data_IF_922851873672
#
_entry.id   IF_922851873672
#
_cell.length_a   1.000
_cell.length_b   1.000
_cell.length_c   1.000
_cell.angle_alpha   90.00
_cell.angle_beta   90.00
_cell.angle_gamma   90.00
#
_symmetry.space_group_name_H-M   'P 1'
#
loop_
_entity.id
_entity.type
_entity.pdbx_description
1 polymer ?
#
# COMPACT_ATOMS: atom_id res chain seq x y z
N UNK A 1 4.33 3.74 4.99
CA UNK A 1 4.10 2.23 5.64
C UNK A 1 2.74 2.43 6.43
N UNK A 2 2.67 0.80 6.80
CA UNK A 2 1.43 0.76 6.76
C UNK A 2 1.12 1.15 8.78
N UNK A 3 -0.59 1.62 8.72
CA UNK A 3 -1.47 0.77 10.03
C UNK A 3 -0.71 0.66 11.14
N UNK A 4 -0.19 1.78 11.62
CA UNK A 4 0.82 1.77 13.16
C UNK A 4 -0.14 1.83 14.24
N UNK A 5 -0.09 0.93 14.43
CA UNK A 5 -0.08 0.37 16.50
C UNK A 5 -1.07 1.25 17.33
N UNK A 6 -2.05 1.59 16.83
CA UNK A 6 -3.15 1.98 17.47
C UNK A 6 -4.39 0.74 18.00
N UNK A 7 -4.26 0.15 17.00
CA UNK A 7 -5.61 -1.07 17.13
C UNK A 7 -4.47 -2.17 17.63
N UNK A 8 -3.95 -2.34 18.04
CA UNK A 8 -2.38 -3.37 18.67
C UNK A 8 -2.48 -2.96 20.41
N UNK A 9 -3.16 -1.74 20.66
CA UNK A 9 -2.60 -1.50 22.42
C UNK A 9 -4.64 -1.65 22.59
N UNK A 10 -5.19 -1.46 21.57
CA UNK A 10 -6.62 -1.77 22.15
C UNK A 10 -6.95 -3.03 22.22
N UNK A 11 -6.26 -4.14 21.49
CA UNK A 11 -5.94 -5.88 21.60
C UNK A 11 -5.55 -5.87 22.37
N UNK A 12 -4.28 -5.55 23.42
CA UNK A 12 -3.47 -5.87 24.36
C UNK A 12 -4.04 -5.86 25.74
N UNK A 13 -5.22 -4.34 25.69
CA UNK A 13 -5.12 -4.13 27.05
C UNK A 13 -6.90 -5.34 27.08
N UNK A 14 -7.19 -6.01 26.26
CA UNK A 14 -8.43 -6.71 26.66
C UNK A 14 -8.20 -7.81 26.83
N UNK A 15 -6.49 -8.33 26.46
CA UNK A 15 -5.76 -9.36 26.50
C UNK A 15 -5.32 -9.69 28.34
N UNK A 16 -4.92 -8.58 28.55
CA UNK A 16 -4.43 -8.70 30.28
C UNK A 16 -5.56 -8.60 31.05
N UNK A 17 -6.92 -7.80 30.70
CA UNK A 17 -8.39 -8.52 31.21
C UNK A 17 -8.64 -10.07 31.27
N UNK A 18 -8.94 -10.75 30.39
CA UNK A 18 -9.12 -11.63 29.80
C UNK A 18 -8.08 -13.12 30.54
N UNK A 19 -6.78 -13.00 30.68
CA UNK A 19 -6.04 -13.38 31.34
C UNK A 19 -5.99 -13.80 32.97
N UNK A 20 -7.03 -12.28 33.43
CA UNK A 20 -7.21 -12.24 34.76
C UNK A 20 -8.13 -13.45 35.25
N UNK A 21 -9.09 -13.43 34.72
CA UNK A 21 -10.17 -13.79 35.59
C UNK A 21 -10.79 -15.17 34.94
N UNK A 22 -10.00 -15.91 34.03
CA UNK A 22 -10.40 -17.68 33.56
C UNK A 22 -11.22 -17.93 32.71
N UNK A 23 -11.94 -17.01 31.60
CA UNK A 23 -12.80 -17.44 30.39
C UNK A 23 -12.61 -18.95 29.65
N UNK A 24 -12.98 -19.95 29.97
CA UNK A 24 -12.72 -20.87 28.81
C UNK A 24 -13.80 -20.20 26.89
N UNK A 25 -12.57 -20.86 26.28
CA UNK A 25 -12.54 -20.53 24.86
C UNK A 25 -13.03 -20.66 24.03
N UNK A 26 -14.56 -22.20 24.44
CA UNK A 26 -15.52 -22.54 24.24
C UNK A 26 -16.49 -21.38 23.50
N UNK A 27 -16.78 -21.03 23.41
CA UNK A 27 -17.37 -19.56 23.17
C UNK A 27 -17.00 -18.58 21.84
N UNK A 28 -15.91 -18.69 21.31
CA UNK A 28 -15.73 -17.76 20.46
C UNK A 28 -16.12 -18.14 18.67
N UNK A 29 -17.00 -17.74 18.36
CA UNK A 29 -17.69 -17.40 17.32
C UNK A 29 -17.34 -16.80 16.29
N UNK A 30 -15.97 -16.21 16.10
CA UNK A 30 -15.54 -15.95 14.91
C UNK A 30 -14.42 -16.98 14.06
N UNK A 31 -14.72 -16.90 12.38
CA UNK A 31 -13.78 -17.92 12.09
C UNK A 31 -12.34 -17.22 12.02
N UNK A 32 -12.18 -15.61 11.63
CA UNK A 32 -10.98 -15.35 11.49
C UNK A 32 -9.86 -15.40 12.30
N UNK A 33 -10.40 -15.92 14.04
CA UNK A 33 -9.43 -15.73 15.16
C UNK A 33 -9.34 -17.37 14.76
N UNK A 34 -9.87 -18.59 14.68
CA UNK A 34 -9.54 -19.74 14.51
C UNK A 34 -8.62 -19.91 13.60
N UNK A 35 -8.35 -19.60 12.53
CA UNK A 35 -7.43 -20.03 11.26
C UNK A 35 -5.72 -19.06 11.82
N UNK A 36 -5.77 -17.99 12.63
CA UNK A 36 -4.10 -17.63 12.85
C UNK A 36 -4.12 -18.31 13.87
N UNK A 37 -4.91 -19.16 15.30
CA UNK A 37 -4.49 -19.93 15.93
C UNK A 37 -4.06 -21.07 15.36
N UNK A 38 -4.17 -21.68 14.56
CA UNK A 38 -3.71 -23.12 13.53
C UNK A 38 -2.41 -22.49 12.59
N UNK A 39 -2.07 -21.76 12.38
CA UNK A 39 -0.84 -21.54 11.50
C UNK A 39 0.17 -21.44 12.66
N UNK A 40 0.23 -21.59 13.80
CA UNK A 40 1.54 -21.48 14.61
C UNK A 40 1.63 -22.50 15.26
N UNK A 41 0.82 -23.90 15.01
CA UNK A 41 0.81 -25.11 16.20
C UNK A 41 1.71 -26.23 14.48
N UNK A 42 2.39 -25.37 13.54
CA UNK A 42 2.93 -26.79 12.94
C UNK A 42 4.45 -26.56 12.18
N UNK A 43 5.49 -25.99 13.30
CA UNK A 43 7.08 -26.27 12.91
C UNK A 43 7.37 -27.15 14.21
N UNK A 44 8.00 -28.59 13.27
CA UNK A 44 9.07 -29.18 13.88
C UNK A 44 9.14 -30.91 14.20
N UNK A 45 8.95 -31.35 13.65
CA UNK A 45 9.57 -32.60 14.04
C UNK A 45 10.02 -33.64 13.12
N UNK A 46 11.59 -33.95 13.16
CA UNK A 46 12.48 -34.53 12.05
C UNK A 46 11.99 -36.16 11.97
N UNK A 47 11.71 -37.18 11.27
CA UNK A 47 11.94 -38.78 11.28
C UNK A 47 13.27 -39.49 11.19
N UNK A 48 13.07 -40.59 11.48
CA UNK A 48 14.63 -41.75 12.26
C UNK A 48 15.11 -42.10 10.61
N UNK A 49 15.92 -42.80 9.98
CA UNK A 49 17.07 -43.09 9.49
C UNK A 49 17.05 -44.75 8.87
N UNK A 50 16.87 -45.19 7.77
CA UNK A 50 17.59 -46.75 7.46
C UNK A 50 18.72 -47.28 7.45
N UNK A 51 18.83 -48.10 7.63
CA UNK A 51 20.27 -48.69 7.33
C UNK A 51 20.14 -50.34 6.54
N UNK A 52 20.92 -50.51 5.83
CA UNK A 52 20.70 -51.96 5.20
C UNK A 52 21.61 -53.06 6.19
N UNK A 53 21.25 -54.27 5.96
CA UNK A 53 21.92 -55.50 7.00
C UNK A 53 23.48 -55.36 7.12
N UNK A 54 24.22 -54.34 6.25
CA UNK A 54 25.75 -54.23 6.81
C UNK A 54 25.74 -52.90 7.30
N UNK A 55 24.60 -52.44 7.53
CA UNK A 55 24.56 -51.39 8.51
C UNK A 55 25.55 -49.80 7.83
N UNK A 56 24.93 -49.64 6.29
CA UNK A 56 24.67 -48.61 5.30
C UNK A 56 23.71 -47.95 5.35
N UNK A 57 23.77 -46.27 5.36
CA UNK A 57 22.97 -45.23 5.62
C UNK A 57 21.98 -45.14 4.18
N UNK A 58 20.82 -45.98 3.89
CA UNK A 58 19.61 -46.08 2.97
C UNK A 58 18.80 -44.52 2.68
N UNK A 59 18.48 -43.51 3.78
CA UNK A 59 18.38 -42.05 3.32
C UNK A 59 17.03 -42.23 4.56
N UNK A 60 16.03 -40.99 4.80
CA UNK A 60 15.10 -40.51 5.22
C UNK A 60 13.78 -41.14 4.99
N UNK A 61 12.87 -41.28 5.31
CA UNK A 61 11.54 -41.32 4.70
C UNK A 61 11.00 -41.18 6.13
N UNK A 62 9.23 -40.98 5.76
CA UNK A 62 7.86 -40.84 6.16
C UNK A 62 7.47 -42.00 6.70
N UNK A 63 6.77 -42.42 8.08
CA UNK A 63 5.95 -43.43 8.29
C UNK A 63 4.27 -42.83 8.76
N UNK A 64 3.11 -43.38 7.76
CA UNK A 64 1.80 -43.19 8.25
C UNK A 64 1.22 -44.63 9.29
N UNK A 65 0.97 -44.35 10.47
CA UNK A 65 0.32 -45.08 11.35
C UNK A 65 1.30 -46.78 11.55
N UNK A 66 0.90 -47.13 13.18
CA UNK A 66 1.34 -48.28 13.71
C UNK A 66 0.17 -48.89 14.01
N UNK A 67 0.13 -50.40 14.22
CA UNK A 67 0.02 -50.90 14.85
C UNK A 67 0.31 -52.11 15.27
N UNK A 68 0.42 -52.92 16.93
CA UNK A 68 1.24 -53.23 17.62
C UNK A 68 0.78 -54.63 17.86
N UNK A 69 0.75 -55.83 17.27
CA UNK A 69 0.64 -57.09 17.54
C UNK A 69 1.15 -58.17 17.61
N UNK A 70 2.21 -58.05 18.85
CA UNK A 70 2.71 -59.35 19.48
C UNK A 70 4.57 -59.06 19.30
N UNK A 71 6.17 -59.82 19.89
CA UNK A 71 7.17 -59.70 18.98
C UNK A 71 7.38 -59.93 17.59
N UNK A 72 6.41 -60.39 16.79
CA UNK A 72 6.89 -60.18 15.16
C UNK A 72 5.95 -58.69 14.56
N UNK A 73 7.20 -57.96 14.42
CA UNK A 73 6.95 -56.94 13.52
C UNK A 73 6.26 -57.32 11.98
N UNK A 74 4.90 -57.00 11.56
CA UNK A 74 4.44 -57.35 10.59
C UNK A 74 4.46 -56.75 9.93
N UNK A 75 5.53 -56.17 8.78
CA UNK A 75 5.44 -54.95 7.73
C UNK A 75 4.29 -55.82 6.98
N UNK A 76 2.88 -55.22 7.10
CA UNK A 76 1.96 -55.05 6.06
C UNK A 76 2.49 -54.05 4.59
N UNK A 77 3.16 -54.29 3.51
CA UNK A 77 2.83 -53.16 2.49
C UNK A 77 1.99 -53.66 1.63
N UNK A 78 0.98 -52.34 2.26
CA UNK A 78 0.04 -52.22 2.07
C UNK A 78 0.20 -51.37 0.51
N UNK A 79 -0.25 -51.78 -1.09
CA UNK A 79 0.14 -51.45 -1.91
C UNK A 79 -0.19 -49.95 -2.00
N UNK A 80 0.97 -49.33 -3.07
CA UNK A 80 1.12 -48.17 -3.52
C UNK A 80 -0.20 -48.46 -4.85
N UNK A 81 -1.43 -47.36 -4.86
CA UNK A 81 -1.89 -47.60 -5.88
C UNK A 81 -1.39 -46.96 -7.49
N UNK A 82 -1.53 -48.24 -8.12
CA UNK A 82 -0.50 -48.24 -9.39
C UNK A 82 0.02 -49.61 -9.82
N UNK A 83 -0.88 -50.26 -10.65
CA UNK A 83 -0.34 -51.97 -11.11
C UNK A 83 1.22 -52.21 -10.88
N UNK A 84 2.18 -53.13 -11.11
CA UNK A 84 3.05 -53.86 -11.49
C UNK A 84 4.25 -53.87 -9.91
N UNK A 85 4.31 -55.13 -9.78
CA UNK A 85 5.78 -55.86 -9.46
C UNK A 85 6.93 -55.13 -8.93
N UNK A 86 7.52 -55.54 -8.04
CA UNK A 86 8.59 -55.55 -7.38
C UNK A 86 9.74 -55.84 -9.31
N UNK A 87 10.61 -54.88 -8.79
CA UNK A 87 11.63 -54.78 -10.34
C UNK A 87 13.01 -55.42 -9.52
N UNK A 88 13.29 -56.58 -9.89
CA UNK A 88 14.84 -56.63 -9.58
C UNK A 88 15.43 -56.38 -11.12
N UNK A 89 16.80 -55.83 -10.91
CA UNK A 89 17.49 -55.05 -11.94
C UNK A 89 18.80 -56.41 -11.98
N UNK A 90 18.84 -57.56 -11.65
CA UNK A 90 19.34 -58.52 -12.42
C UNK A 90 18.47 -59.78 -11.82
N UNK A 91 18.65 -61.19 -13.08
CA UNK A 91 17.89 -62.03 -12.72
C UNK A 91 18.52 -62.69 -11.32
N UNK A 92 17.84 -63.21 -10.47
CA UNK A 92 18.07 -63.44 -9.44
C UNK A 92 17.80 -65.07 -9.52
N UNK A 93 18.55 -66.04 -8.98
CA UNK A 93 18.09 -67.71 -8.86
C UNK A 93 18.26 -67.90 -7.47
N UNK A 94 17.17 -68.33 -7.14
CA UNK A 94 16.82 -68.57 -5.54
C UNK A 94 17.59 -70.62 -5.62
N UNK A 95 17.76 -70.95 -4.23
CA UNK A 95 18.22 -71.94 -3.79
C UNK A 95 17.36 -73.14 -4.53
N UNK A 96 16.22 -72.81 -4.84
CA UNK A 96 15.37 -74.14 -5.33
C UNK A 96 15.17 -74.26 -6.85
N UNK A 97 16.08 -73.33 -7.26
CA UNK A 97 16.57 -73.02 -9.29
C UNK A 97 15.67 -72.18 -9.54
N UNK A 98 14.98 -71.48 -9.29
CA UNK A 98 13.62 -70.80 -9.46
C UNK A 98 14.52 -69.43 -10.17
N UNK A 99 14.42 -68.90 -11.19
CA UNK A 99 14.47 -67.81 -11.44
C UNK A 99 13.51 -66.68 -11.64
N UNK A 100 13.56 -65.13 -11.32
CA UNK A 100 13.30 -63.80 -12.10
C UNK A 100 12.82 -63.77 -12.93
N UNK A 101 11.48 -64.02 -13.38
CA UNK A 101 11.22 -63.36 -15.09
C UNK A 101 12.12 -62.77 -15.39
N UNK A 102 12.50 -62.66 -16.83
CA UNK A 102 13.49 -62.04 -17.38
C UNK A 102 13.04 -60.41 -17.74
N UNK A 103 13.56 -59.58 -17.34
CA UNK A 103 13.02 -57.98 -17.30
C UNK A 103 13.25 -57.56 -19.05
N UNK A 104 11.60 -57.57 -19.43
CA UNK A 104 11.70 -57.22 -20.91
C UNK A 104 12.09 -55.92 -20.66
N UNK A 105 13.35 -55.95 -21.65
CA UNK A 105 13.68 -54.19 -21.41
C UNK A 105 13.52 -53.62 -22.97
N UNK A 106 12.23 -53.42 -22.80
CA UNK A 106 11.69 -52.20 -23.86
C UNK A 106 12.38 -51.15 -24.97
N UNK A 107 12.95 -51.38 -26.06
CA UNK A 107 13.59 -49.58 -26.11
C UNK A 107 13.04 -48.51 -25.59
N UNK A 108 14.04 -47.84 -25.58
CA UNK A 108 14.08 -46.55 -24.44
C UNK A 108 12.96 -45.40 -25.06
N UNK A 109 12.34 -44.82 -24.34
CA UNK A 109 11.66 -43.69 -24.95
C UNK A 109 12.10 -42.87 -25.28
N UNK A 110 12.27 -41.59 -26.46
CA UNK A 110 12.83 -41.02 -27.31
C UNK A 110 12.80 -39.91 -25.97
N UNK A 111 13.65 -38.77 -26.48
CA UNK A 111 13.49 -37.63 -25.57
C UNK A 111 12.44 -36.87 -25.95
N UNK A 112 11.98 -35.94 -24.86
CA UNK A 112 10.15 -35.41 -25.17
C UNK A 112 9.25 -36.23 -24.15
N UNK A 113 9.87 -37.52 -24.61
CA UNK A 113 8.63 -39.07 -23.56
C UNK A 113 9.10 -39.20 -22.56
N UNK A 114 7.79 -39.83 -22.17
CA UNK A 114 8.28 -40.54 -20.67
C UNK A 114 7.44 -41.52 -20.91
N UNK A 115 7.71 -43.04 -19.41
CA UNK A 115 7.08 -44.53 -19.68
C UNK A 115 7.97 -45.61 -19.98
N UNK A 116 7.57 -46.57 -19.91
CA UNK A 116 7.98 -47.93 -19.76
C UNK A 116 9.26 -48.28 -20.71
N UNK A 117 8.45 -47.76 -21.85
CA UNK A 117 9.50 -47.56 -22.94
C UNK A 117 8.61 -48.49 -24.50
N UNK A 118 9.19 -48.48 -25.55
CA UNK A 118 8.54 -48.31 -26.91
C UNK A 118 8.08 -49.30 -26.87
N UNK A 119 6.58 -49.38 -27.35
CA UNK A 119 5.72 -48.12 -28.14
C UNK A 119 5.15 -47.39 -26.70
N UNK A 120 5.23 -47.76 -25.71
CA UNK A 120 4.37 -47.15 -24.45
C UNK A 120 5.40 -45.88 -23.89
N UNK A 121 4.94 -44.93 -25.06
CA UNK A 121 5.96 -44.09 -24.27
C UNK A 121 4.87 -42.36 -24.87
N UNK A 122 4.70 -42.00 -23.39
CA UNK A 122 3.82 -40.57 -23.68
C UNK A 122 4.50 -39.35 -24.04
N UNK A 123 4.16 -38.75 -24.52
CA UNK A 123 4.60 -37.03 -24.33
C UNK A 123 4.65 -36.28 -23.09
N UNK A 124 5.91 -35.81 -22.78
CA UNK A 124 5.79 -34.71 -21.58
C UNK A 124 4.61 -33.72 -21.33
N UNK A 125 3.67 -33.60 -20.53
CA UNK A 125 2.60 -32.86 -20.12
C UNK A 125 3.60 -31.29 -20.44
N UNK A 126 2.80 -30.50 -20.96
CA UNK A 126 2.88 -28.88 -20.31
C UNK A 126 3.62 -28.45 -19.62
N UNK A 127 4.22 -28.42 -18.58
CA UNK A 127 5.09 -27.47 -17.38
C UNK A 127 6.15 -28.70 -17.36
N UNK A 128 6.53 -29.86 -18.11
CA UNK A 128 7.59 -30.45 -17.81
C UNK A 128 8.26 -30.59 -18.98
N UNK A 129 9.61 -31.25 -19.06
CA UNK A 129 10.35 -31.33 -20.29
C UNK A 129 11.34 -32.65 -20.06
N UNK A 130 12.01 -33.33 -20.74
CA UNK A 130 13.19 -34.21 -20.49
C UNK A 130 13.98 -34.48 -21.70
N UNK A 131 15.22 -34.02 -21.39
CA UNK A 131 16.15 -34.03 -22.89
C UNK A 131 16.79 -35.65 -23.06
N UNK A 132 16.53 -36.96 -22.02
CA UNK A 132 17.22 -37.94 -21.68
C UNK A 132 15.95 -39.17 -22.30
N UNK A 133 17.03 -40.00 -23.19
CA UNK A 133 16.44 -41.01 -23.71
C UNK A 133 16.32 -42.15 -22.45
N UNK A 134 14.84 -42.63 -22.40
CA UNK A 134 14.01 -43.64 -21.06
C UNK A 134 14.07 -43.44 -20.24
N UNK A 135 13.19 -41.91 -19.93
CA UNK A 135 12.99 -41.17 -19.01
C UNK A 135 11.51 -41.90 -18.35
N UNK A 136 11.36 -42.34 -17.27
CA UNK A 136 10.63 -43.24 -16.58
C UNK A 136 9.28 -42.10 -16.01
N UNK A 137 9.89 -40.63 -16.09
CA UNK A 137 8.77 -39.26 -15.47
C UNK A 137 9.68 -38.22 -15.87
N UNK A 138 8.73 -37.47 -16.63
CA UNK A 138 9.46 -35.72 -16.79
C UNK A 138 9.96 -34.82 -15.77
N UNK A 139 10.44 -33.84 -16.05
CA UNK A 139 11.27 -33.15 -14.58
C UNK A 139 10.20 -31.82 -15.24
N UNK A 140 9.41 -31.41 -13.75
CA UNK A 140 8.95 -29.84 -13.93
C UNK A 140 9.84 -28.71 -14.73
N UNK A 141 9.13 -27.67 -14.80
CA UNK A 141 10.04 -26.63 -15.25
C UNK A 141 9.81 -25.85 -13.47
N UNK A 142 11.75 -25.53 -13.46
CA UNK A 142 11.83 -24.89 -12.20
C UNK A 142 11.15 -23.37 -12.26
N UNK A 143 10.74 -22.64 -11.34
CA UNK A 143 10.31 -20.94 -11.12
C UNK A 143 11.49 -20.60 -12.38
N UNK A 144 10.80 -19.69 -12.99
CA UNK A 144 11.39 -18.68 -13.53
C UNK A 144 11.45 -19.70 -15.36
N UNK A 145 11.06 -20.92 -15.52
CA UNK A 145 11.17 -21.51 -16.97
C UNK A 145 9.92 -22.22 -17.03
N UNK A 146 9.32 -22.09 -18.10
CA UNK A 146 8.01 -22.84 -18.76
C UNK A 146 8.19 -23.54 -19.73
N UNK A 147 6.91 -24.41 -19.96
CA UNK A 147 6.67 -25.46 -21.62
C UNK A 147 5.06 -25.09 -21.48
N UNK A 148 5.04 -25.11 -22.78
CA UNK A 148 3.51 -24.66 -23.49
C UNK A 148 3.43 -25.70 -24.12
N UNK A 149 4.04 -26.66 -24.58
CA UNK A 149 3.61 -27.91 -25.63
C UNK A 149 4.59 -29.05 -24.48
N UNK A 150 3.20 -29.73 -25.33
CA UNK A 150 3.61 -31.59 -24.94
C UNK A 150 4.82 -31.89 -25.79
N UNK A 151 5.50 -32.58 -25.44
CA UNK A 151 7.01 -33.46 -26.20
C UNK A 151 8.17 -32.69 -26.02
N UNK A 152 8.27 -31.56 -24.59
CA UNK A 152 9.02 -30.57 -24.35
C UNK A 152 10.51 -30.99 -24.36
N UNK A 153 11.49 -30.72 -24.64
CA UNK A 153 12.71 -31.55 -24.80
C UNK A 153 13.58 -30.64 -23.59
N UNK A 154 13.42 -29.59 -22.99
CA UNK A 154 13.75 -28.25 -22.38
C UNK A 154 12.67 -26.98 -21.78
N UNK A 155 12.92 -26.89 -20.94
CA UNK A 155 12.06 -25.77 -20.42
C UNK A 155 12.41 -24.85 -21.10
N UNK A 156 11.76 -23.58 -21.42
CA UNK A 156 12.04 -22.05 -21.90
C UNK A 156 11.77 -21.63 -20.69
N UNK A 157 13.05 -20.32 -21.28
CA UNK A 157 13.08 -19.32 -19.86
C UNK A 157 11.77 -18.50 -20.26
N UNK A 158 11.33 -18.04 -18.86
CA UNK A 158 10.32 -16.70 -18.86
C UNK A 158 10.95 -15.15 -19.78
N UNK A 159 10.26 -14.62 -20.67
CA UNK A 159 11.19 -13.29 -21.24
C UNK A 159 10.91 -12.58 -20.03
N UNK A 160 11.45 -11.19 -20.43
CA UNK A 160 11.92 -10.26 -19.45
C UNK A 160 9.99 -9.41 -19.44
N UNK A 161 10.16 -8.90 -17.80
CA UNK A 161 8.76 -8.34 -17.69
C UNK A 161 7.74 -9.84 -17.56
N UNK A 162 7.91 -10.45 -17.06
CA UNK A 162 7.07 -11.68 -17.19
C UNK A 162 7.84 -12.90 -15.66
N UNK A 163 6.92 -13.42 -15.09
CA UNK A 163 7.40 -14.06 -14.09
C UNK A 163 6.90 -15.53 -14.02
N UNK A 164 7.75 -16.52 -13.31
CA UNK A 164 6.66 -17.86 -13.03
C UNK A 164 7.03 -18.27 -11.40
N UNK A 165 6.49 -17.91 -10.78
CA UNK A 165 6.96 -18.12 -8.99
C UNK A 165 6.33 -19.64 -9.05
N UNK A 166 5.70 -20.75 -9.44
CA UNK A 166 5.41 -21.76 -8.99
C UNK A 166 5.92 -22.93 -9.87
N UNK A 167 6.43 -23.90 -9.64
CA UNK A 167 7.27 -25.11 -10.80
C UNK A 167 6.05 -25.80 -11.39
N UNK A 168 6.58 -26.25 -13.04
CA UNK A 168 5.42 -26.83 -13.58
C UNK A 168 4.44 -25.61 -14.24
N UNK A 169 4.40 -24.62 -14.30
CA UNK A 169 3.42 -23.72 -14.87
C UNK A 169 3.79 -24.01 -16.66
N UNK A 170 2.76 -23.78 -16.90
CA UNK A 170 2.67 -23.39 -19.09
C UNK A 170 3.24 -22.64 -19.72
N UNK A 171 2.77 -21.58 -18.81
CA UNK A 171 2.64 -20.16 -18.99
C UNK A 171 3.61 -19.08 -18.18
N UNK A 172 4.35 -18.31 -19.40
CA UNK A 172 4.68 -17.08 -18.04
C UNK A 172 3.86 -16.00 -17.52
N UNK A 173 3.52 -15.14 -16.63
CA UNK A 173 2.69 -14.04 -16.06
C UNK A 173 2.90 -12.97 -16.00
N UNK A 174 2.61 -11.65 -17.00
CA UNK A 174 2.75 -10.67 -17.00
C UNK A 174 3.20 -10.40 -15.51
N UNK A 175 4.21 -9.71 -15.13
CA UNK A 175 4.72 -8.42 -13.95
C UNK A 175 2.93 -7.78 -13.62
N UNK A 176 2.66 -7.72 -12.71
CA UNK A 176 1.74 -6.78 -12.28
C UNK A 176 1.78 -5.42 -11.89
N UNK A 177 1.49 -4.24 -12.20
CA UNK A 177 1.60 -2.84 -12.40
C UNK A 177 2.61 -2.41 -11.02
N UNK A 178 3.22 -1.61 -11.11
CA UNK A 178 4.42 -1.51 -9.78
C UNK A 178 5.69 -2.48 -9.43
N UNK A 179 5.52 -3.80 -10.38
CA UNK A 179 6.46 -4.43 -10.69
C UNK A 179 7.08 -4.47 -11.38
N UNK A 180 8.53 -5.30 -11.94
CA UNK A 180 9.30 -5.50 -13.30
C UNK A 180 10.31 -6.29 -13.06
N UNK A 181 10.67 -7.02 -13.83
CA UNK A 181 11.61 -8.38 -14.35
C UNK A 181 12.44 -7.87 -15.52
N UNK A 182 13.50 -7.55 -14.53
CA UNK A 182 14.64 -7.26 -16.05
C UNK A 182 14.90 -8.45 -16.63
N UNK A 183 15.23 -9.22 -15.49
CA UNK A 183 15.67 -10.65 -16.26
C UNK A 183 15.27 -11.68 -17.55
N UNK A 184 15.49 -12.34 -18.30
CA UNK A 184 15.00 -13.31 -18.70
C UNK A 184 15.01 -14.71 -17.56
N UNK A 185 13.95 -15.44 -17.15
CA UNK A 185 13.75 -16.26 -16.28
C UNK A 185 13.99 -16.26 -14.60
N UNK A 186 13.44 -14.61 -14.57
CA UNK A 186 13.12 -14.07 -13.31
C UNK A 186 11.74 -15.14 -12.53
N UNK A 187 12.14 -15.49 -11.69
CA UNK A 187 11.05 -16.34 -11.19
C UNK A 187 10.09 -15.35 -10.23
N UNK A 188 10.27 -14.13 -10.26
CA UNK A 188 9.26 -13.18 -9.32
C UNK A 188 9.40 -12.13 -9.88
N UNK A 189 9.04 -10.95 -10.01
CA UNK A 189 8.94 -9.87 -10.36
C UNK A 189 9.52 -8.99 -9.04
N UNK A 190 10.12 -7.66 -9.55
CA UNK A 190 10.89 -6.98 -8.34
C UNK A 190 9.72 -5.84 -8.26
N UNK A 191 9.62 -5.22 -7.07
CA UNK A 191 8.58 -4.19 -6.90
C UNK A 191 9.81 -2.63 -7.17
N UNK A 192 9.17 -1.84 -7.95
CA UNK A 192 9.34 -0.50 -7.58
C UNK A 192 9.85 0.06 -6.50
N UNK A 193 10.74 0.74 -6.80
CA UNK A 193 11.33 1.54 -5.24
C UNK A 193 10.36 2.57 -5.25
N UNK A 194 10.73 3.92 -4.12
CA UNK A 194 10.33 4.80 -4.04
C UNK A 194 11.00 5.73 -5.21
N UNK A 195 10.00 7.03 -5.64
CA UNK A 195 10.52 7.48 -6.76
C UNK A 195 10.46 6.72 -7.90
N UNK A 196 9.94 5.87 -8.27
CA UNK A 196 9.86 5.04 -9.25
C UNK A 196 8.39 4.31 -9.49
N UNK A 197 7.94 4.69 -11.10
CA UNK A 197 6.36 3.03 -11.33
C UNK A 197 6.75 2.19 -12.38
N UNK A 198 5.84 1.55 -12.29
CA UNK A 198 5.72 0.85 -13.56
C UNK A 198 4.38 0.22 -13.90
N UNK A 199 4.12 0.38 -14.90
CA UNK A 199 2.97 -0.29 -15.92
C UNK A 199 3.40 -2.33 -15.68
N UNK A 200 1.87 -2.86 -16.29
CA UNK A 200 2.11 -3.73 -16.46
C UNK A 200 3.07 -4.69 -17.41
N UNK A 201 3.46 -5.73 -17.03
CA UNK A 201 4.91 -6.85 -18.26
C UNK A 201 6.14 -5.64 -18.22
N UNK A 202 5.98 -4.39 -17.05
CA UNK A 202 7.68 -4.42 -17.59
C UNK A 202 8.53 -4.66 -17.24
N UNK A 203 10.10 -4.38 -17.69
CA UNK A 203 10.90 -4.99 -17.97
C UNK A 203 12.05 -4.24 -16.84
N UNK A 204 11.53 -2.61 -16.63
CA UNK A 204 12.28 -1.62 -15.95
C UNK A 204 11.40 -0.35 -14.64
N UNK A 205 11.81 -0.07 -14.42
CA UNK A 205 11.13 1.33 -13.19
C UNK A 205 11.19 2.57 -13.99
N UNK A 206 10.24 3.10 -14.51
CA UNK A 206 10.60 4.46 -15.03
C UNK A 206 10.18 5.53 -13.76
N UNK A 207 11.38 6.66 -13.71
CA UNK A 207 11.31 7.25 -12.80
C UNK A 207 10.13 8.58 -12.79
N UNK A 208 9.79 8.65 -11.58
CA UNK A 208 8.49 9.93 -11.78
C UNK A 208 8.90 11.10 -11.83
N UNK A 209 7.98 11.38 -13.21
CA UNK A 209 8.49 12.48 -13.85
C UNK A 209 8.08 14.10 -12.77
N UNK A 210 9.09 15.47 -13.70
CA UNK A 210 8.68 16.31 -12.97
C UNK A 210 8.02 16.65 -12.15
N UNK A 211 7.55 17.07 -10.80
CA UNK A 211 6.11 18.21 -10.18
C UNK A 211 5.49 16.88 -10.11
N UNK A 212 6.33 15.37 -9.81
CA UNK A 212 5.44 14.15 -9.19
C UNK A 212 6.34 13.41 -8.10
N UNK A 213 6.11 12.30 -7.68
CA UNK A 213 6.38 11.70 -6.41
C UNK A 213 6.06 10.43 -6.51
N UNK A 214 6.87 9.68 -5.74
CA UNK A 214 6.29 7.88 -5.17
C UNK A 214 6.78 8.02 -4.19
N UNK A 215 5.92 7.75 -3.09
CA UNK A 215 6.10 7.81 -1.45
C UNK A 215 6.28 6.08 -1.30
N UNK A 216 5.55 5.50 -1.85
CA UNK A 216 6.02 3.62 -1.50
C UNK A 216 6.01 3.20 -2.63
N UNK A 217 6.56 1.58 -2.39
CA UNK A 217 6.95 1.33 -3.15
C UNK A 217 5.57 0.20 -3.54
N UNK A 218 6.02 0.05 -5.37
CA UNK A 218 5.43 -0.62 -6.13
C UNK A 218 3.91 0.39 -6.63
N UNK A 219 4.45 1.58 -6.50
CA UNK A 219 3.71 2.21 -7.28
C UNK A 219 2.91 2.49 -8.90
N UNK A 220 2.03 2.57 -9.00
CA UNK A 220 1.51 2.13 -10.49
C UNK A 220 1.45 3.26 -11.36
N UNK A 221 1.48 4.38 -10.47
CA UNK A 221 1.49 5.88 -10.83
C UNK A 221 2.14 6.39 -9.94
N UNK A 222 2.81 7.74 -10.30
CA UNK A 222 3.32 8.96 -9.35
C UNK A 222 2.25 9.96 -9.14
N UNK A 223 2.07 9.98 -7.55
CA UNK A 223 1.43 11.37 -7.37
C UNK A 223 1.56 12.61 -8.01
N UNK A 224 1.30 13.58 -8.18
CA UNK A 224 1.38 14.83 -8.51
C UNK A 224 1.68 15.97 -7.24
N UNK A 225 3.00 16.53 -7.54
CA UNK A 225 2.96 17.67 -6.46
C UNK A 225 1.51 18.56 -5.93
N UNK A 226 1.77 19.17 -4.94
CA UNK A 226 0.38 19.96 -5.09
C UNK A 226 0.72 21.25 -6.13
N UNK A 227 -0.40 21.72 -6.23
CA UNK A 227 -0.41 23.13 -7.45
C UNK A 227 0.69 23.93 -7.05
N UNK A 228 1.39 24.52 -8.23
CA UNK A 228 2.32 25.07 -7.79
C UNK A 228 3.82 24.39 -7.16
N UNK A 229 3.89 23.64 -6.68
CA UNK A 229 5.42 22.76 -6.68
C UNK A 229 6.41 21.99 -7.84
N UNK A 230 7.22 22.01 -7.39
CA UNK A 230 7.29 20.84 -8.80
C UNK A 230 8.45 20.31 -7.63
N UNK A 231 9.30 19.60 -8.71
CA UNK A 231 10.53 18.94 -8.60
C UNK A 231 11.72 19.24 -9.76
N UNK A 232 13.25 19.65 -8.86
CA UNK A 232 14.00 19.95 -9.43
C UNK A 232 14.77 18.88 -10.71
N UNK A 233 14.65 17.78 -10.45
CA UNK A 233 15.24 16.63 -11.29
C UNK A 233 13.64 15.22 -11.25
N UNK A 234 13.40 14.19 -11.63
CA UNK A 234 13.17 13.17 -11.79
C UNK A 234 13.24 11.71 -10.87
N UNK A 235 12.46 11.80 -9.99
CA UNK A 235 12.62 10.46 -9.16
C UNK A 235 11.94 11.21 -7.81
N UNK A 236 11.20 12.08 -7.58
CA UNK A 236 11.05 12.23 -6.03
C UNK A 236 10.33 11.09 -5.44
N UNK A 237 11.25 10.84 -3.71
CA UNK A 237 10.61 9.84 -3.34
C UNK A 237 9.88 9.71 -2.33
N UNK A 238 9.53 11.95 -1.65
CA UNK A 238 8.72 12.15 -0.80
C UNK A 238 7.91 13.60 -0.97
N UNK A 239 6.92 14.03 -0.84
CA UNK A 239 6.12 15.21 -1.10
C UNK A 239 7.37 16.12 -0.50
N UNK A 240 7.98 16.05 0.19
CA UNK A 240 8.84 16.79 0.88
C UNK A 240 9.97 17.54 -0.24
N UNK A 241 10.23 16.75 -1.44
CA UNK A 241 11.01 17.06 -1.94
C UNK A 241 10.18 17.86 -3.40
N UNK A 242 8.97 17.94 -2.94
CA UNK A 242 8.28 19.11 -3.78
C UNK A 242 8.37 20.18 -3.60
N UNK A 243 9.06 21.69 -4.23
CA UNK A 243 9.56 22.62 -4.00
C UNK A 243 9.33 23.85 -4.90
N UNK A 244 9.10 24.74 -4.59
CA UNK A 244 8.59 26.11 -5.44
C UNK A 244 9.18 26.15 -6.94
N UNK A 245 8.95 26.44 -7.79
CA UNK A 245 9.53 26.56 -9.13
C UNK A 245 10.39 27.53 -9.05
N UNK A 246 11.46 27.72 -9.79
CA UNK A 246 12.45 28.54 -9.64
C UNK A 246 11.96 29.93 -10.32
N UNK A 247 11.80 30.74 -9.53
CA UNK A 247 11.61 32.45 -9.37
C UNK A 247 10.10 32.30 -8.65
N UNK A 248 9.76 31.31 -8.00
CA UNK A 248 8.82 31.29 -6.80
C UNK A 248 9.09 30.84 -5.69
N UNK A 249 8.79 31.69 -4.51
CA UNK A 249 8.16 30.88 -3.06
C UNK A 249 7.85 30.49 -2.34
N UNK A 250 8.06 29.47 -1.63
CA UNK A 250 7.15 28.63 -0.44
C UNK A 250 6.60 30.00 0.71
N UNK A 251 5.25 30.66 -0.14
CA UNK A 251 4.29 31.26 0.97
C UNK A 251 3.85 30.00 1.84
N UNK A 252 4.42 29.74 3.10
CA UNK A 252 4.40 28.37 3.63
C UNK A 252 2.67 28.77 4.69
N UNK A 253 2.54 30.19 4.51
CA UNK A 253 0.88 30.74 4.93
C UNK A 253 -0.16 29.88 4.56
N UNK A 254 -0.08 30.24 3.35
CA UNK A 254 -1.37 29.85 2.34
C UNK A 254 -1.14 28.38 1.30
N UNK A 255 -0.03 28.23 1.37
CA UNK A 255 0.49 26.81 1.12
C UNK A 255 0.48 26.35 0.02
N UNK A 256 1.03 27.89 -0.75
CA UNK A 256 1.35 28.32 -2.44
C UNK A 256 2.63 28.64 -2.72
N UNK A 257 3.00 28.48 -3.74
CA UNK A 257 4.25 29.08 -4.43
C UNK A 257 3.75 30.87 -4.89
N UNK A 258 4.37 31.26 -4.89
CA UNK A 258 4.35 32.96 -5.22
C UNK A 258 5.71 33.31 -5.81
N UNK A 259 5.34 34.22 -7.13
CA UNK A 259 6.02 34.82 -7.60
C UNK A 259 6.76 36.04 -6.82
N UNK A 260 8.27 35.89 -6.90
CA UNK A 260 9.29 36.74 -6.38
C UNK A 260 8.99 38.01 -7.15
N UNK A 261 9.57 39.30 -6.09
CA UNK A 261 9.15 40.43 -7.06
C UNK A 261 9.83 40.77 -7.99
N UNK A 262 9.30 41.27 -9.01
CA UNK A 262 9.99 41.82 -10.32
C UNK A 262 10.78 42.64 -9.84
N UNK A 263 11.96 43.19 -11.22
CA UNK A 263 13.32 43.74 -11.03
C UNK A 263 12.62 45.17 -11.02
N UNK A 264 11.44 45.70 -11.63
CA UNK A 264 10.78 46.84 -11.40
C UNK A 264 10.18 47.28 -10.42
N UNK A 265 10.26 46.25 -9.54
CA UNK A 265 9.31 46.30 -7.82
C UNK A 265 10.54 47.00 -7.07
N UNK A 266 12.37 46.34 -7.48
CA UNK A 266 13.33 47.11 -6.59
C UNK A 266 13.35 48.11 -7.24
N UNK A 267 13.61 48.47 -8.30
CA UNK A 267 13.79 50.10 -8.88
C UNK A 267 12.96 50.63 -8.42
N UNK A 268 11.84 50.71 -8.05
CA UNK A 268 10.63 51.44 -7.54
C UNK A 268 11.60 51.71 -6.04
N UNK A 269 11.12 50.65 -5.05
CA UNK A 269 11.96 51.13 -4.22
C UNK A 269 13.60 51.78 -3.52
N UNK A 270 14.25 51.73 -5.41
CA UNK A 270 15.41 52.57 -5.32
C UNK A 270 15.38 53.89 -5.32
N UNK A 271 13.93 53.77 -5.89
CA UNK A 271 13.93 55.37 -6.53
C UNK A 271 13.57 56.23 -5.50
N UNK A 272 12.23 55.79 -4.37
CA UNK A 272 11.73 56.47 -3.72
C UNK A 272 12.99 56.74 -2.59
N UNK A 273 13.92 55.49 -2.21
CA UNK A 273 14.51 55.62 -0.78
C UNK A 273 15.79 56.68 -1.56
N UNK A 274 15.97 57.02 -2.76
CA UNK A 274 17.07 58.01 -3.48
C UNK A 274 16.37 59.18 -3.18
N UNK A 275 14.98 59.65 -3.70
CA UNK A 275 14.01 60.47 -3.26
C UNK A 275 14.06 61.36 -1.98
N UNK A 276 14.82 60.42 -0.98
CA UNK A 276 14.54 60.47 0.35
C UNK A 276 13.91 60.37 1.18
N UNK A 277 12.86 59.43 0.75
CA UNK A 277 11.47 59.07 1.48
C UNK A 277 11.94 57.93 1.94
N UNK A 278 11.16 57.57 2.55
CA UNK A 278 10.80 56.06 4.29
C UNK A 278 10.07 55.01 2.95
N UNK A 279 10.51 54.31 2.91
CA UNK A 279 9.60 53.00 2.60
C UNK A 279 9.31 52.12 3.29
N UNK A 280 8.08 51.18 3.28
CA UNK A 280 7.66 50.68 3.81
C UNK A 280 6.49 49.40 3.18
N UNK A 281 7.15 48.17 2.87
CA UNK A 281 6.39 47.60 2.51
C UNK A 281 6.61 45.74 2.97
N UNK A 282 6.24 44.31 2.40
CA UNK A 282 6.15 42.80 2.59
C UNK A 282 7.42 42.98 1.37
N UNK A 283 8.61 41.92 1.60
CA UNK A 283 8.57 41.37 0.71
C UNK A 283 9.14 39.82 1.40
N UNK A 284 9.87 38.92 0.16
CA UNK A 284 10.58 37.65 0.45
C UNK A 284 12.02 37.71 0.70
N UNK A 285 12.43 37.69 1.53
CA UNK A 285 13.84 37.73 2.14
C UNK A 285 14.08 36.17 2.02
N UNK A 286 15.66 36.25 1.92
CA UNK A 286 16.08 34.64 2.46
C UNK A 286 17.32 34.69 3.89
N UNK A 287 17.05 33.16 4.31
CA UNK A 287 17.86 33.33 5.74
C UNK A 287 19.52 32.53 5.12
N UNK A 288 20.44 32.79 5.82
CA UNK A 288 21.28 32.24 6.00
C UNK A 288 21.86 30.44 5.25
N UNK A 289 20.25 30.33 6.26
CA UNK A 289 20.67 28.34 5.33
C UNK A 289 20.13 28.80 3.84
N UNK A 290 19.23 29.37 3.31
CA UNK A 290 18.81 29.95 2.14
C UNK A 290 17.29 29.13 2.26
N UNK A 291 16.93 29.73 3.32
CA UNK A 291 15.10 29.39 3.23
C UNK A 291 13.97 30.39 3.04
N UNK A 292 12.98 31.00 2.07
CA UNK A 292 12.47 32.14 2.15
C UNK A 292 11.76 32.57 3.46
N UNK A 293 11.56 33.53 3.53
CA UNK A 293 11.16 34.37 4.59
C UNK A 293 10.24 35.41 4.04
N UNK A 294 9.19 35.92 4.41
CA UNK A 294 8.20 36.48 4.62
C UNK A 294 8.50 37.60 5.67
N UNK A 295 9.09 38.67 5.00
CA UNK A 295 9.63 40.09 5.97
C UNK A 295 8.83 41.02 5.63
N UNK A 296 8.61 41.82 6.52
CA UNK A 296 7.79 43.11 6.62
C UNK A 296 9.13 44.44 6.90
N UNK A 297 9.30 44.83 6.03
CA UNK A 297 10.86 45.89 6.14
C UNK A 297 10.18 47.53 5.74
N UNK A 298 11.09 48.39 6.93
CA UNK A 298 10.75 49.84 6.71
C UNK A 298 12.63 50.11 6.43
N UNK A 299 12.40 51.09 5.38
CA UNK A 299 13.77 51.55 5.37
C UNK A 299 13.78 52.98 5.26
N UNK A 300 14.67 53.66 6.23
CA UNK A 300 14.41 54.97 6.22
C UNK A 300 16.15 55.42 5.71
N UNK A 301 16.01 56.41 4.74
CA UNK A 301 17.57 57.00 4.42
C UNK A 301 17.60 58.19 5.52
N UNK A 302 19.25 58.08 5.35
CA UNK A 302 19.71 59.04 6.28
C UNK A 302 20.27 59.86 4.97
N UNK A 303 20.05 61.23 5.63
CA UNK A 303 20.28 62.10 5.20
C UNK A 303 21.42 63.05 5.39
N UNK A 304 23.18 63.40 4.76
CA UNK A 304 23.69 64.51 5.19
C UNK A 304 23.22 65.78 5.41
N UNK A 305 24.13 66.82 5.56
CA UNK A 305 23.72 68.34 5.98
C UNK A 305 23.63 68.78 4.23
N UNK A 306 23.98 68.57 3.57
CA UNK A 306 23.90 69.07 2.35
C UNK A 306 22.62 68.50 1.31
N UNK A 307 21.83 67.81 2.15
CA UNK A 307 20.67 66.93 1.64
C UNK A 307 20.84 65.66 0.77
N UNK A 308 21.97 65.35 0.81
CA UNK A 308 22.26 63.93 0.03
C UNK A 308 22.52 62.99 0.96
N UNK A 309 21.28 61.56 0.29
CA UNK A 309 21.40 60.20 1.28
C UNK A 309 22.39 59.83 0.84
N UNK A 310 23.25 59.73 2.09
CA UNK A 310 24.03 59.02 2.71
C UNK A 310 24.48 57.64 2.99
N UNK A 311 23.43 57.17 3.95
CA UNK A 311 23.35 55.62 4.35
C UNK A 311 21.82 55.56 4.58
N UNK A 312 21.45 54.25 4.35
CA UNK A 312 19.77 53.82 5.19
C UNK A 312 19.84 52.67 6.52
N UNK A 313 18.76 52.36 7.08
CA UNK A 313 18.76 51.87 7.80
C UNK A 313 17.63 51.22 7.24
N UNK A 314 17.74 49.89 7.49
CA UNK A 314 16.74 48.66 7.27
C UNK A 314 15.94 47.91 8.48
N UNK A 315 15.17 48.46 9.02
CA UNK A 315 14.64 47.46 10.09
C UNK A 315 13.74 46.78 9.35
N UNK A 316 13.38 44.68 9.83
CA UNK A 316 13.13 43.95 8.89
C UNK A 316 12.40 43.29 10.33
N UNK A 317 11.44 42.63 9.97
CA UNK A 317 10.33 41.92 10.75
C UNK A 317 9.96 40.37 9.93
N UNK A 318 10.21 39.40 11.10
CA UNK A 318 9.86 37.92 10.22
C UNK A 318 8.25 37.95 11.05
N UNK A 319 7.42 37.73 9.77
CA UNK A 319 6.18 38.10 9.92
C UNK A 319 5.44 36.79 9.88
N UNK A 320 6.00 35.10 10.09
CA UNK A 320 5.51 33.93 9.66
C UNK A 320 4.52 34.01 10.83
N UNK A 321 4.91 34.08 11.99
CA UNK A 321 3.73 34.06 13.16
C UNK A 321 2.57 34.85 12.81
N UNK A 322 2.70 36.15 12.45
CA UNK A 322 1.30 36.73 12.37
C UNK A 322 0.88 36.21 11.15
N UNK A 323 1.66 36.17 9.80
CA UNK A 323 0.75 35.50 9.22
C UNK A 323 0.16 34.18 9.54
N UNK A 324 0.71 33.17 9.90
CA UNK A 324 -0.26 32.22 10.94
C UNK A 324 -1.11 32.61 11.31
N UNK A 325 -0.87 33.45 12.70
CA UNK A 325 -2.05 33.69 13.10
C UNK A 325 -3.27 34.19 12.78
N UNK A 326 -3.25 35.21 11.38
CA UNK A 326 -4.11 35.61 10.28
C UNK A 326 -4.71 33.89 9.80
N UNK A 327 -3.84 33.25 9.68
CA UNK A 327 -4.92 31.88 8.84
C UNK A 327 -5.68 31.44 9.45
N UNK A 328 -4.58 30.73 10.98
CA UNK A 328 -5.25 30.43 12.01
C UNK A 328 -6.93 30.76 11.87
N UNK A 329 -7.44 32.42 12.79
CA UNK A 329 -8.11 32.96 12.90
C UNK A 329 -8.99 32.86 11.53
N UNK A 330 -8.68 32.88 10.32
CA UNK A 330 -9.67 32.69 8.66
C UNK A 330 -10.36 31.17 8.98
N UNK A 331 -9.13 30.35 9.33
CA UNK A 331 -9.49 28.37 9.42
C UNK A 331 -10.90 28.89 10.43
N UNK A 332 -10.92 29.15 11.93
CA UNK A 332 -10.86 29.19 13.08
C UNK A 332 -12.81 29.96 12.54
N UNK A 333 -12.60 30.90 11.63
CA UNK A 333 -13.94 31.54 11.64
C UNK A 333 -14.79 31.08 10.55
N UNK A 334 -14.36 29.69 9.83
CA UNK A 334 -15.17 29.42 8.95
C UNK A 334 -15.03 27.65 9.15
N UNK A 335 -14.11 27.27 10.02
CA UNK A 335 -14.50 25.36 10.55
C UNK A 335 -14.16 25.01 11.89
N UNK A 336 -14.54 24.58 12.23
CA UNK A 336 -14.37 23.73 13.73
C UNK A 336 -13.06 23.36 14.02
N UNK A 337 -12.50 23.72 14.85
CA UNK A 337 -11.07 23.64 14.96
C UNK A 337 -10.54 22.14 15.89
N UNK A 338 -12.10 21.01 16.23
CA UNK A 338 -11.29 20.19 16.57
C UNK A 338 -11.57 19.40 15.58
N UNK A 339 -12.53 19.23 14.78
CA UNK A 339 -13.01 18.07 13.27
C UNK A 339 -12.13 18.79 12.19
N UNK A 340 -12.18 19.89 11.83
CA UNK A 340 -11.65 20.45 10.96
C UNK A 340 -12.84 20.52 9.68
N UNK A 341 -14.52 20.14 10.10
CA UNK A 341 -15.31 20.41 9.41
C UNK A 341 -15.66 21.82 8.87
N UNK A 342 -15.97 21.96 8.06
CA UNK A 342 -17.34 23.49 8.03
C UNK A 342 -18.06 23.64 9.45
N UNK A 343 -17.93 25.32 10.26
CA UNK A 343 -18.37 25.19 11.19
C UNK A 343 -19.92 25.66 11.05
N UNK A 344 -20.53 25.99 11.80
CA UNK A 344 -22.28 26.92 11.53
C UNK A 344 -22.21 27.81 10.65
N UNK A 345 -21.22 28.82 10.54
CA UNK A 345 -21.16 29.96 9.45
C UNK A 345 -20.95 29.59 8.03
N UNK A 346 -19.84 28.39 7.96
CA UNK A 346 -19.95 28.28 7.11
C UNK A 346 -21.10 27.08 6.34
N UNK A 347 -22.18 26.34 6.90
CA UNK A 347 -22.69 25.85 7.00
C UNK A 347 -23.86 26.40 6.37
N UNK A 348 -24.11 27.42 6.88
CA UNK A 348 -25.14 28.64 6.63
C UNK A 348 -24.77 29.30 5.52
N UNK A 349 -23.51 29.46 4.56
CA UNK A 349 -23.11 29.74 3.44
C UNK A 349 -23.28 28.71 2.51
N UNK A 350 -23.09 27.63 2.64
CA UNK A 350 -23.06 26.65 1.49
C UNK A 350 -24.67 26.45 1.44
N UNK A 351 -25.80 26.80 2.45
CA UNK A 351 -27.39 26.27 2.73
C UNK A 351 -27.77 27.10 1.92
N UNK A 352 -27.55 28.52 2.09
CA UNK A 352 -27.97 29.63 1.15
C UNK A 352 -27.27 29.51 -0.44
N UNK A 353 -26.32 29.43 -0.43
CA UNK A 353 -25.91 28.68 -2.07
C UNK A 353 -26.49 27.76 -2.66
N UNK A 354 -26.70 26.45 -1.80
CA UNK A 354 -27.30 25.64 -2.50
C UNK A 354 -29.60 25.80 -2.80
N UNK A 355 -29.44 26.88 -1.60
CA UNK A 355 -31.09 27.22 -2.16
C UNK A 355 -30.77 28.32 -3.46
N UNK A 356 -30.18 28.90 -3.52
CA UNK A 356 -29.98 29.71 -4.67
C UNK A 356 -29.91 29.18 -5.90
N UNK A 357 -29.25 28.08 -5.95
CA UNK A 357 -29.04 27.06 -7.27
C UNK A 357 -30.26 26.51 -7.23
N UNK A 358 -30.86 26.00 -6.44
CA UNK A 358 -32.13 25.32 -6.38
C UNK A 358 -32.92 26.37 -7.70
N UNK A 359 -33.33 27.45 -6.79
CA UNK A 359 -33.98 28.66 -7.29
C UNK A 359 -34.35 28.76 -8.80
N UNK A 360 -33.08 28.50 -9.82
CA UNK A 360 -32.30 29.20 -10.66
C UNK A 360 -32.53 27.90 -12.30
N UNK A 361 -32.94 26.60 -11.31
CA UNK A 361 -33.18 25.23 -12.32
C UNK A 361 -34.61 25.00 -11.98
N UNK A 362 -35.31 24.89 -13.06
CA UNK A 362 -36.98 23.78 -12.41
C UNK A 362 -36.55 22.57 -11.61
N UNK A 363 -35.95 22.71 -10.16
CA UNK A 363 -35.60 22.27 -9.72
C UNK A 363 -34.50 20.38 -9.62
N UNK A 364 -33.27 20.88 -8.94
CA UNK A 364 -32.82 19.54 -8.47
C UNK A 364 -33.23 20.48 -6.45
N UNK A 365 -33.56 18.96 -6.25
CA UNK A 365 -34.24 19.49 -4.48
C UNK A 365 -32.78 19.52 -3.61
N UNK A 366 -33.08 20.06 -2.30
CA UNK A 366 -31.90 20.37 -1.62
C UNK A 366 -32.34 19.70 -0.23
N UNK A 367 -31.72 18.65 0.35
CA UNK A 367 -32.16 17.67 1.53
C UNK A 367 -31.01 18.49 2.72
N UNK A 368 -31.61 19.08 4.02
CA UNK A 368 -30.95 18.87 5.21
C UNK A 368 -30.84 18.13 6.28
N UNK A 369 -30.27 17.12 6.13
CA UNK A 369 -29.85 15.82 7.75
C UNK A 369 -29.12 16.48 9.03
N UNK A 370 -30.09 16.61 9.80
CA UNK A 370 -29.20 16.65 11.24
C UNK A 370 -29.09 15.37 11.85
N UNK A 371 -27.41 15.47 12.83
CA UNK A 371 -27.52 13.99 13.16
C UNK A 371 -26.43 14.69 14.58
N UNK A 372 -27.42 13.91 15.72
CA UNK A 372 -27.18 14.34 17.06
C UNK A 372 -26.53 12.51 17.42
N UNK A 373 -25.28 12.55 17.99
CA UNK A 373 -24.32 11.61 18.78
C UNK A 373 -25.25 10.90 19.75
N UNK A 374 -25.93 10.10 20.01
CA UNK A 374 -26.73 9.50 21.09
C UNK A 374 -25.38 9.14 22.08
N UNK A 375 -25.76 9.76 23.50
CA UNK A 375 -24.91 9.29 24.61
C UNK A 375 -23.78 10.52 24.73
N UNK A 376 -23.56 11.06 23.70
CA UNK A 376 -22.12 11.74 23.91
C UNK A 376 -22.07 12.67 25.49
N UNK A 377 -23.11 12.98 25.30
CA UNK A 377 -22.88 13.29 27.31
C UNK A 377 -22.48 12.31 28.39
N UNK A 378 -23.09 11.33 27.91
CA UNK A 378 -22.89 10.51 29.15
C UNK A 378 -21.18 10.05 29.17
N UNK A 379 -20.69 10.21 28.00
CA UNK A 379 -19.58 9.76 27.62
C UNK A 379 -18.65 10.68 28.36
N UNK A 380 -19.36 12.63 27.86
CA UNK A 380 -17.98 13.64 28.25
C UNK A 380 -18.12 13.40 29.72
N UNK A 381 -19.15 12.87 30.48
CA UNK A 381 -19.42 12.94 32.52
C UNK A 381 -18.44 11.42 32.58
N UNK A 382 -18.85 10.46 31.73
CA UNK A 382 -18.01 9.62 32.57
C UNK A 382 -16.59 9.17 32.15
N UNK A 383 -15.79 9.61 30.65
CA UNK A 383 -14.46 9.39 30.16
C UNK A 383 -13.55 10.61 30.07
N UNK A 384 -14.48 11.54 30.49
CA UNK A 384 -13.52 13.13 30.43
C UNK A 384 -13.53 13.64 29.00
N UNK A 385 -13.78 14.51 29.22
CA UNK A 385 -13.62 15.80 27.50
C UNK A 385 -12.54 15.08 26.49
N UNK A 386 -11.59 14.92 27.04
CA UNK A 386 -10.13 14.24 26.16
C UNK A 386 -10.69 13.04 25.12
N UNK A 387 -11.60 12.12 25.62
CA UNK A 387 -12.32 11.03 25.09
C UNK A 387 -13.41 11.27 23.97
N UNK A 388 -14.16 12.00 24.41
CA UNK A 388 -15.36 12.15 23.76
C UNK A 388 -14.78 13.18 22.46
N UNK A 389 -13.96 13.91 22.65
CA UNK A 389 -13.48 14.88 21.65
C UNK A 389 -12.58 13.42 20.59
N UNK A 390 -11.93 13.14 21.03
CA UNK A 390 -11.65 11.87 20.27
C UNK A 390 -12.69 11.01 19.66
N UNK A 391 -13.51 10.72 19.79
CA UNK A 391 -14.51 9.83 19.25
C UNK A 391 -15.20 11.00 18.54
N UNK A 392 -15.04 11.84 18.42
CA UNK A 392 -15.94 13.17 17.29
C UNK A 392 -14.51 13.25 16.21
N UNK A 393 -13.48 13.12 16.18
CA UNK A 393 -12.18 13.32 15.20
C UNK A 393 -12.40 11.76 14.55
N UNK A 394 -13.10 10.78 14.92
CA UNK A 394 -13.00 9.56 14.48
C UNK A 394 -14.49 9.38 13.12
N UNK A 395 -15.26 10.16 14.05
CA UNK A 395 -16.45 9.66 13.50
C UNK A 395 -16.81 10.76 12.48
N UNK A 396 -16.15 12.24 12.41
CA UNK A 396 -15.89 13.22 11.20
C UNK A 396 -15.27 12.74 9.38
N UNK A 397 -14.44 12.17 9.85
CA UNK A 397 -13.64 11.34 8.60
C UNK A 397 -14.81 10.13 8.01
N UNK A 398 -15.12 9.12 8.70
CA UNK A 398 -15.92 8.16 8.25
C UNK A 398 -17.55 9.02 8.07
N UNK A 399 -18.00 9.55 8.13
CA UNK A 399 -19.00 10.32 7.91
C UNK A 399 -18.81 10.88 6.59
N UNK A 400 -18.13 11.66 6.79
CA UNK A 400 -17.46 12.12 4.97
C UNK A 400 -17.05 11.42 4.41
N UNK A 401 -17.20 10.22 4.58
CA UNK A 401 -16.60 9.17 3.51
C UNK A 401 -17.81 8.49 2.66
N UNK A 402 -18.73 8.75 3.45
CA UNK A 402 -20.09 8.48 3.28
C UNK A 402 -20.31 9.20 2.37
N UNK A 403 -20.29 10.20 2.03
CA UNK A 403 -20.86 11.53 1.97
C UNK A 403 -20.50 11.44 0.03
N UNK A 404 -21.11 12.23 -0.75
CA UNK A 404 -20.15 12.29 -2.32
C UNK A 404 -19.56 13.54 -2.26
N UNK A 405 -18.61 14.15 -2.64
CA UNK A 405 -17.60 15.44 -2.92
C UNK A 405 -18.50 16.34 -2.81
N UNK A 406 -19.84 16.81 -3.54
CA UNK A 406 -20.56 17.63 -3.60
C UNK A 406 -21.23 18.32 -2.07
N UNK A 407 -21.27 16.71 -1.76
CA UNK A 407 -22.57 17.24 0.13
C UNK A 407 -20.88 17.83 0.89
N UNK A 408 -22.51 18.41 1.61
CA UNK A 408 -21.43 19.82 2.78
C UNK A 408 -21.76 18.74 3.94
N UNK A 409 -20.75 18.13 4.85
CA UNK A 409 -20.85 18.08 6.65
C UNK A 409 -20.36 18.85 6.95
N UNK A 410 -20.96 19.27 8.37
CA UNK A 410 -20.36 20.19 8.63
C UNK A 410 -20.68 19.97 10.58
N UNK A 411 -19.71 20.31 11.63
CA UNK A 411 -20.29 20.34 12.75
C UNK A 411 -20.95 21.79 13.37
N UNK A 412 -21.65 21.57 14.10
CA UNK A 412 -22.53 23.04 14.72
C UNK A 412 -21.89 22.97 15.94
N UNK A 413 -21.86 22.30 16.65
CA UNK A 413 -21.06 22.32 17.91
C UNK A 413 -21.56 21.13 18.85
N UNK A 414 -20.59 20.64 19.95
CA UNK A 414 -20.78 19.75 20.83
C UNK A 414 -20.94 18.40 19.62
N UNK A 415 -21.77 17.76 20.44
CA UNK A 415 -22.25 16.67 19.43
C UNK A 415 -22.97 16.47 18.17
N UNK A 416 -23.42 17.84 17.25
CA UNK A 416 -24.00 18.13 16.55
C UNK A 416 -23.65 18.39 15.03
N UNK A 417 -23.75 17.12 13.87
CA UNK A 417 -23.53 17.76 12.47
C UNK A 417 -24.77 17.73 11.51
N UNK A 418 -24.42 18.32 11.09
CA UNK A 418 -25.14 18.51 9.75
C UNK A 418 -24.57 18.19 8.39
N UNK A 419 -25.55 18.18 7.19
CA UNK A 419 -25.12 17.64 5.79
C UNK A 419 -26.34 18.21 5.49
N UNK A 420 -25.22 18.75 4.21
CA UNK A 420 -26.24 19.24 3.27
C UNK A 420 -26.34 18.31 1.44
N UNK A 421 -27.09 17.82 1.28
CA UNK A 421 -27.13 17.14 -0.11
C UNK A 421 -27.63 18.02 -1.10
N UNK A 422 -27.02 17.93 -2.23
CA UNK A 422 -27.12 18.97 -3.27
C UNK A 422 -27.71 17.93 -4.03
N UNK A 423 -28.88 18.59 -5.29
CA UNK A 423 -29.16 17.39 -6.25
C UNK A 423 -29.71 16.17 -5.59
N UNK A 424 -30.27 15.93 -4.63
CA UNK A 424 -30.64 14.89 -3.65
C UNK A 424 -32.29 14.85 -3.47
N UNK A 425 -32.65 13.46 -3.91
CA UNK A 425 -34.36 13.32 -3.62
C UNK A 425 -34.83 12.86 -2.21
N UNK A 426 -36.24 12.98 -1.44
CA UNK A 426 -36.06 12.18 -0.26
C UNK A 426 -35.30 11.02 0.13
N UNK A 427 -35.60 10.19 -0.98
CA UNK A 427 -35.29 8.90 -0.76
C UNK A 427 -33.35 8.75 -1.30
N UNK A 428 -33.17 9.64 -2.08
CA UNK A 428 -31.63 9.98 -1.76
C UNK A 428 -30.93 9.89 -0.24
N UNK A 429 -31.83 11.27 0.54
CA UNK A 429 -31.69 11.53 1.83
C UNK A 429 -31.85 10.37 2.81
N UNK A 430 -32.51 9.93 2.98
CA UNK A 430 -33.06 8.17 3.39
C UNK A 430 -31.67 7.67 3.28
N UNK A 431 -31.28 6.91 2.20
CA UNK A 431 -30.54 6.04 1.92
C UNK A 431 -28.84 6.62 2.19
N UNK A 432 -28.86 8.16 2.33
CA UNK A 432 -27.67 8.72 3.08
C UNK A 432 -27.62 8.60 4.65
N UNK A 433 -28.90 8.90 5.28
CA UNK A 433 -29.19 8.61 6.47
C UNK A 433 -29.15 7.03 6.74
N UNK A 434 -29.47 6.51 6.03
CA UNK A 434 -29.27 4.72 6.91
C UNK A 434 -27.49 4.58 6.64
N UNK A 435 -26.86 4.43 5.27
CA UNK A 435 -25.78 4.51 4.92
C UNK A 435 -24.63 5.13 6.43
N UNK A 436 -25.21 6.71 7.22
CA UNK A 436 -24.24 7.71 7.43
C UNK A 436 -24.88 6.67 9.37
N UNK A 437 -25.68 5.66 9.69
CA UNK A 437 -26.19 5.00 11.09
C UNK A 437 -25.48 3.79 10.64
N UNK A 438 -24.92 3.11 9.62
CA UNK A 438 -24.27 1.98 9.36
C UNK A 438 -25.34 0.92 8.97
N UNK A 439 -26.14 1.13 8.84
CA UNK A 439 -27.13 0.01 8.53
C UNK A 439 -27.44 -0.57 6.74
#
# INVERSE_FOLDING_TARGET
MPFGVDSMFAALLAMDGAAKNGIPTDKIRSGLLKDEMYKLAFQGVTGPVAFDKNGDRLGDYEIYNHVKVGEEVKVEIVGLWGTTGVKFDKQLTFPDGTTTPTPQRFPKCPPGKFGPGVPNCEDCPPGTANKVPGAQACIPCNRGFYSDSGGALQCKMCPAGTEQPREGQTICTACSPGFFGELRGQPECAPCVSGSFSGAAATKCSKCPVATYADERSMTACKPCLDTFTTDVPGAEEVGECTCAQGTYWDRLHDVCQQCQPESFWAAIQHEIAAGQTWTGRISSRSKSGEALPVEVTVCPIRADDGDVTHVVSVRRDIREALRAEEMLKAAALHDPLTGLPNRTLFYDRLDQAMRRAERRDAPEVAVLFVDLDGYRALLETFGRQSAERILQVLAPRMRAVLRPEDTLSRLGGDEFAVILTEATVEDADAVAERLLGR
#
